data_IF_910049407371
#
_entry.id   IF_910049407371
#
_cell.length_a   1.000
_cell.length_b   1.000
_cell.length_c   1.000
_cell.angle_alpha   90.00
_cell.angle_beta   90.00
_cell.angle_gamma   90.00
#
_symmetry.space_group_name_H-M   'P 1'
#
loop_
_entity.id
_entity.type
_entity.pdbx_description
1 polymer ?
#
# COMPACT_ATOMS: atom_id res chain seq x y z
N UNK A 1 6.30 -2.80 8.17
CA UNK A 1 7.27 -2.39 7.20
C UNK A 1 8.36 -3.02 7.29
N UNK A 2 9.22 -3.42 8.26
CA UNK A 2 10.74 -4.66 8.07
C UNK A 2 10.17 -5.60 6.88
N UNK A 3 9.19 -6.34 7.14
CA UNK A 3 8.60 -7.50 6.10
C UNK A 3 8.33 -6.75 4.99
N UNK A 4 7.59 -5.51 4.78
CA UNK A 4 7.37 -5.03 3.19
C UNK A 4 8.53 -4.71 2.75
N UNK A 5 9.47 -3.91 3.11
CA UNK A 5 10.67 -3.82 2.60
C UNK A 5 11.62 -4.86 2.12
N UNK A 6 11.45 -6.03 2.94
CA UNK A 6 12.32 -6.82 2.93
C UNK A 6 11.82 -7.97 1.55
N UNK A 7 10.37 -7.82 0.84
CA UNK A 7 9.70 -7.96 0.13
C UNK A 7 9.94 -7.25 -0.97
N UNK A 8 10.08 -5.55 -1.36
CA UNK A 8 10.14 -4.80 -1.85
C UNK A 8 11.87 -5.15 -2.21
N UNK A 9 12.79 -5.73 -1.56
CA UNK A 9 13.85 -5.25 -1.69
C UNK A 9 14.54 -3.13 -1.61
N UNK A 10 14.93 -2.92 -3.14
CA UNK A 10 15.02 -1.38 -3.68
C UNK A 10 14.21 -1.28 -4.42
N UNK A 11 12.67 -2.01 -4.54
CA UNK A 11 12.02 -0.91 -5.76
C UNK A 11 11.17 -0.47 -4.39
N UNK A 12 10.23 0.50 -5.30
CA UNK A 12 9.17 1.39 -4.25
C UNK A 12 8.14 0.62 -4.37
N UNK A 13 7.83 0.43 -2.43
CA UNK A 13 6.75 -0.03 -1.80
C UNK A 13 5.50 0.94 -2.32
N UNK A 14 4.64 0.30 -3.04
CA UNK A 14 3.68 1.76 -3.51
C UNK A 14 1.94 0.74 -2.80
N UNK A 15 1.26 1.37 -2.14
CA UNK A 15 0.33 1.92 -0.57
C UNK A 15 -1.18 1.59 -1.69
N UNK A 16 -2.29 0.59 -1.78
CA UNK A 16 -3.19 1.30 -2.14
C UNK A 16 -4.38 0.95 -1.13
N UNK A 17 -5.32 1.24 -0.90
CA UNK A 17 -6.54 1.01 -0.04
C UNK A 17 -8.10 0.39 -0.57
N UNK A 18 -8.65 -0.08 -0.29
CA UNK A 18 -9.79 -0.23 -1.09
C UNK A 18 -10.98 0.86 -0.52
N UNK A 19 -10.88 1.26 0.99
CA UNK A 19 -11.92 2.14 1.70
C UNK A 19 -11.36 2.74 2.27
N UNK A 20 -12.11 4.27 2.43
CA UNK A 20 -11.52 5.53 2.97
C UNK A 20 -11.04 5.45 4.58
N UNK A 21 -11.40 4.70 4.91
CA UNK A 21 -10.97 4.36 6.63
C UNK A 21 -9.80 3.56 6.45
N UNK A 22 -9.35 3.27 6.19
CA UNK A 22 -7.60 3.08 6.20
C UNK A 22 -6.83 4.02 5.78
N UNK A 23 -6.93 5.21 5.27
CA UNK A 23 -6.14 6.41 4.71
C UNK A 23 -5.35 6.77 6.14
N UNK A 24 -5.87 6.82 7.49
CA UNK A 24 -4.65 6.88 8.39
C UNK A 24 -3.37 6.29 8.47
N UNK A 25 -3.90 4.80 8.36
CA UNK A 25 -2.84 3.68 8.34
C UNK A 25 -1.58 4.13 7.20
N UNK A 26 -2.20 4.33 5.93
CA UNK A 26 -1.38 4.49 4.80
C UNK A 26 -0.29 5.67 5.12
N UNK A 27 -0.84 6.61 5.63
CA UNK A 27 -0.24 8.04 5.61
C UNK A 27 0.84 7.66 6.67
N UNK A 28 0.49 7.06 8.17
CA UNK A 28 1.54 6.43 8.75
C UNK A 28 2.85 5.78 8.24
N UNK A 29 2.50 4.36 7.30
CA UNK A 29 3.71 3.66 7.05
C UNK A 29 4.35 4.34 5.49
N UNK A 30 3.65 5.49 5.17
CA UNK A 30 4.15 6.71 4.10
C UNK A 30 5.35 6.78 5.36
N UNK A 31 4.78 8.11 5.97
CA UNK A 31 5.63 8.94 6.54
C UNK A 31 7.05 7.72 7.72
N UNK A 32 6.25 6.67 7.91
CA UNK A 32 7.77 5.81 8.11
C UNK A 32 8.61 5.08 7.29
N UNK A 33 7.68 5.04 6.15
CA UNK A 33 9.31 4.32 4.64
C UNK A 33 10.04 5.91 5.00
N UNK A 34 9.62 7.40 4.95
CA UNK A 34 10.50 8.22 4.57
C UNK A 34 11.55 8.31 5.90
N UNK A 35 10.92 8.13 6.81
CA UNK A 35 12.16 7.74 8.13
C UNK A 35 13.20 7.23 7.96
N UNK A 36 12.91 6.09 7.38
CA UNK A 36 13.73 4.82 7.08
C UNK A 36 14.18 4.15 5.52
N UNK A 37 14.49 5.83 5.07
CA UNK A 37 14.63 5.65 3.61
C UNK A 37 14.62 4.93 2.93
N UNK A 38 13.21 3.91 3.07
CA UNK A 38 12.51 3.32 2.07
C UNK A 38 11.69 4.47 1.62
N UNK A 39 11.48 4.06 0.28
CA UNK A 39 10.27 4.68 -0.78
C UNK A 39 9.07 4.10 -0.32
N UNK A 40 8.43 4.54 -0.29
CA UNK A 40 6.77 4.31 0.38
C UNK A 40 5.62 5.26 -0.14
N UNK A 41 4.98 5.14 -1.41
CA UNK A 41 3.99 6.01 -1.19
C UNK A 41 2.74 5.75 -1.83
N UNK A 42 1.95 6.85 -1.92
CA UNK A 42 0.42 5.83 -2.20
C UNK A 42 -0.41 5.99 -3.62
N UNK A 43 -0.87 5.30 -3.89
CA UNK A 43 -1.19 4.99 -5.71
C UNK A 43 -2.34 6.03 -6.33
N UNK A 44 -3.10 6.25 -5.29
CA UNK A 44 -4.02 7.02 -5.18
C UNK A 44 -3.64 8.76 -4.97
N UNK A 45 -3.47 9.31 -6.11
CA UNK A 45 -2.80 10.67 -6.20
C UNK A 45 -4.24 11.55 -5.67
N UNK A 46 -5.22 11.75 -5.85
CA UNK A 46 -6.65 12.77 -5.70
C UNK A 46 -6.69 12.38 -4.09
N UNK A 47 -6.34 11.37 -3.90
CA UNK A 47 -6.95 11.27 -2.19
C UNK A 47 -5.66 11.55 -1.27
N UNK A 48 -4.78 11.73 -1.32
CA UNK A 48 -3.94 11.96 -1.30
C UNK A 48 -2.98 13.11 -0.97
N UNK A 49 -3.03 13.87 -2.12
CA UNK A 49 -2.59 15.58 -2.14
C UNK A 49 -3.18 15.98 -1.53
N UNK A 50 -4.55 15.78 -0.82
CA UNK A 50 -5.87 16.49 0.29
C UNK A 50 -4.88 16.63 1.28
N UNK A 51 -4.24 15.73 1.85
CA UNK A 51 -3.88 15.59 3.36
C UNK A 51 -2.20 15.28 3.47
N UNK A 52 -1.37 15.60 2.08
CA UNK A 52 -0.32 15.32 2.29
C UNK A 52 0.28 15.91 1.31
N UNK A 53 1.86 16.33 1.09
CA UNK A 53 2.59 16.61 0.02
C UNK A 53 2.63 15.59 -1.00
N UNK A 54 2.64 16.35 -2.11
CA UNK A 54 3.25 15.50 -3.95
C UNK A 54 4.55 14.59 -3.48
N UNK A 55 5.28 14.52 -2.55
CA UNK A 55 6.52 13.73 -2.37
C UNK A 55 5.71 12.33 -1.82
N UNK A 56 4.92 12.45 -1.32
CA UNK A 56 4.03 10.88 -0.92
C UNK A 56 3.23 10.11 -1.43
N UNK A 57 3.36 11.06 -2.96
CA UNK A 57 2.36 10.09 -3.97
C UNK A 57 3.34 9.69 -4.97
N UNK A 58 2.47 8.26 -5.72
CA UNK A 58 3.36 7.68 -6.33
C UNK A 58 3.53 8.17 -7.62
N UNK A 59 4.64 8.16 -8.08
CA UNK A 59 4.92 8.67 -10.05
C UNK A 59 4.42 7.54 -10.81
N UNK A 60 4.22 7.49 -11.90
CA UNK A 60 3.63 6.66 -13.13
C UNK A 60 4.54 5.77 -13.25
N UNK A 61 5.64 5.94 -12.94
CA UNK A 61 7.11 4.61 -13.07
C UNK A 61 7.40 4.00 -11.64
N UNK A 62 6.67 4.06 -10.68
CA UNK A 62 6.36 3.41 -9.37
C UNK A 62 5.31 2.80 -9.36
N UNK A 63 4.20 3.50 -9.93
CA UNK A 63 2.95 2.25 -10.04
C UNK A 63 3.65 1.35 -10.72
N UNK A 64 4.60 1.21 -12.01
CA UNK A 64 4.82 0.25 -12.69
C UNK A 64 5.43 -0.80 -12.59
N UNK A 65 6.54 -0.35 -11.93
CA UNK A 65 7.58 -0.84 -11.03
C UNK A 65 7.87 -1.25 -9.92
N UNK A 66 7.20 -0.48 -9.14
CA UNK A 66 7.29 -1.08 -7.14
C UNK A 66 5.91 -2.30 -7.06
N UNK A 67 6.73 -2.61 -5.93
CA UNK A 67 5.86 -3.87 -4.93
C UNK A 67 4.60 -3.08 -4.81
N UNK A 68 3.32 -3.85 -4.91
CA UNK A 68 2.19 -3.14 -4.96
C UNK A 68 1.39 -3.72 -3.57
N UNK A 69 1.27 -2.99 -2.11
CA UNK A 69 0.86 -3.51 -1.30
C UNK A 69 -1.05 -3.09 -0.97
N UNK A 70 -1.50 -3.91 -0.78
CA UNK A 70 -3.43 -3.50 -0.11
C UNK A 70 -3.15 -3.34 1.35
N UNK A 71 -3.54 -2.13 1.57
CA UNK A 71 -4.02 -1.49 3.27
C UNK A 71 -5.54 -2.12 3.21
N UNK A 72 -5.66 -2.90 3.99
CA UNK A 72 -7.36 -3.36 4.40
C UNK A 72 -6.84 -3.60 6.03
N UNK A 73 -8.15 -3.15 6.94
CA UNK A 73 -8.46 -2.99 7.96
C UNK A 73 -8.51 -4.85 8.11
N UNK A 74 -8.41 -5.85 9.49
CA UNK A 74 -8.97 -6.58 9.76
C UNK A 74 -10.21 -6.31 10.38
N UNK A 75 -11.23 -6.85 10.13
CA UNK A 75 -12.36 -6.90 10.94
C UNK A 75 -12.33 -7.47 12.62
N UNK A 76 -12.74 -6.45 13.54
CA UNK A 76 -12.41 -6.86 14.70
C UNK A 76 -12.91 -8.17 15.16
N UNK A 77 -11.41 -8.75 15.39
CA UNK A 77 -11.88 -10.46 16.15
C UNK A 77 -10.73 -11.21 15.22
N UNK A 78 -10.48 -11.11 14.26
CA UNK A 78 -9.81 -11.70 13.33
C UNK A 78 -8.38 -12.14 13.91
N UNK A 79 -7.65 -13.29 14.17
CA UNK A 79 -6.30 -13.30 15.46
C UNK A 79 -5.18 -12.57 14.50
N UNK A 80 -4.53 -11.61 14.98
CA UNK A 80 -3.16 -10.90 15.04
C UNK A 80 -2.30 -12.17 13.74
N UNK A 81 -1.54 -12.08 13.12
CA UNK A 81 -0.68 -12.85 12.24
C UNK A 81 -1.04 -13.78 10.98
N UNK A 82 -2.60 -13.56 10.66
CA UNK A 82 -2.58 -14.18 9.51
C UNK A 82 -2.83 -13.01 8.47
N UNK A 83 -1.85 -12.90 7.24
CA UNK A 83 -2.34 -11.87 6.02
C UNK A 83 -0.42 -12.93 5.63
N UNK A 84 -1.23 -13.89 4.36
CA UNK A 84 -0.57 -15.31 3.76
C UNK A 84 -0.92 -14.30 1.85
N UNK A 85 -1.34 -13.19 2.35
CA UNK A 85 -1.42 -13.16 0.29
C UNK A 85 -2.50 -13.55 -0.27
N UNK A 86 -3.61 -12.73 -1.38
CA UNK A 86 -3.53 -12.94 -2.28
C UNK A 86 -2.19 -12.34 -3.79
N UNK A 87 -1.32 -13.37 -4.07
CA UNK A 87 -0.76 -13.12 -5.35
C UNK A 87 -1.03 -13.42 -6.92
N UNK A 88 -1.47 -12.59 -7.28
CA UNK A 88 -1.54 -12.62 -8.61
C UNK A 88 -2.82 -13.04 -9.64
N UNK A 89 -4.26 -12.44 -9.73
CA UNK A 89 -4.69 -13.13 -11.02
C UNK A 89 -6.17 -13.52 -10.53
N UNK A 90 -6.97 -13.51 -10.74
CA UNK A 90 -8.31 -13.58 -10.71
C UNK A 90 -8.92 -12.67 -12.30
N UNK A 91 -8.58 -13.44 -13.24
CA UNK A 91 -8.77 -13.40 -14.61
C UNK A 91 -9.96 -14.69 -14.41
N UNK A 92 -11.08 -13.91 -14.29
CA UNK A 92 -11.76 -15.36 -14.08
C UNK A 92 -13.57 -15.07 -13.81
N UNK A 93 -13.91 -14.23 -14.53
CA UNK A 93 -15.56 -13.90 -14.94
C UNK A 93 -16.75 -13.89 -13.47
N UNK A 94 -17.83 -12.91 -13.77
CA UNK A 94 -18.48 -12.73 -12.69
C UNK A 94 -19.72 -13.66 -13.38
N UNK A 95 -20.04 -14.72 -11.98
CA UNK A 95 -21.14 -15.58 -12.28
C UNK A 95 -22.11 -14.96 -12.48
N UNK A 96 -23.07 -15.76 -13.74
CA UNK A 96 -24.18 -15.97 -13.34
C UNK A 96 -25.06 -16.29 -14.84
#
# INVERSE_FOLDING_TARGET
MAAMAEVAGNRPITLQSPTHEQWGAMAALVLSGARNGTRVCAADAERMELLVTAEFVCTPSELTTGVRFSVTSKDAGAPAGQVIGEIGQAVGNPQS
#
